data_IF_498275125913
#
_entry.id   IF_498275125913
#
_cell.length_a   1.000
_cell.length_b   1.000
_cell.length_c   1.000
_cell.angle_alpha   90.00
_cell.angle_beta   90.00
_cell.angle_gamma   90.00
#
_symmetry.space_group_name_H-M   'P 1'
#
loop_
_entity.id
_entity.type
_entity.pdbx_description
1 polymer ?
#
# COMPACT_ATOMS: atom_id res chain seq x y z
N UNK A 1 0.84 2.59 16.95
CA UNK A 1 -0.97 2.92 17.17
C UNK A 1 -1.77 2.62 16.04
N UNK A 2 -2.21 3.23 14.49
CA UNK A 2 -3.07 2.82 13.89
C UNK A 2 -2.95 1.34 13.33
N UNK A 3 -1.90 1.16 13.01
CA UNK A 3 -1.14 -0.13 12.01
C UNK A 3 -1.72 -1.64 13.38
N UNK A 4 -1.03 -0.92 14.39
CA UNK A 4 -1.61 -2.01 15.71
C UNK A 4 -2.65 -2.53 15.69
N UNK A 5 -3.88 -1.51 15.69
CA UNK A 5 -5.19 -1.36 16.06
C UNK A 5 -5.56 -2.36 15.07
N UNK A 6 -5.27 -1.95 13.59
CA UNK A 6 -5.89 -2.44 12.65
C UNK A 6 -5.75 -4.13 12.40
N UNK A 7 -4.34 -4.39 12.90
CA UNK A 7 -4.13 -5.90 13.00
C UNK A 7 -4.38 -6.79 14.12
N UNK A 8 -4.94 -6.17 15.03
CA UNK A 8 -5.31 -6.49 16.43
C UNK A 8 -6.17 -6.79 16.81
N UNK A 9 -7.18 -5.86 15.67
CA UNK A 9 -9.22 -5.95 15.76
C UNK A 9 -9.19 -6.98 15.25
N UNK A 10 -10.56 -7.98 15.06
CA UNK A 10 -11.51 -8.35 14.27
C UNK A 10 -11.50 -8.20 12.62
N UNK A 11 -11.86 -8.21 11.95
CA UNK A 11 -11.95 -7.65 10.56
C UNK A 11 -13.97 -7.13 10.35
N UNK A 12 -14.04 -7.95 11.42
CA UNK A 12 -15.69 -7.86 11.57
C UNK A 12 -15.89 -6.26 12.22
N UNK A 13 -14.93 -5.47 13.08
CA UNK A 13 -14.72 -4.18 13.04
C UNK A 13 -14.86 -2.92 12.39
N UNK A 14 -14.29 -3.72 11.10
CA UNK A 14 -14.20 -2.64 9.84
C UNK A 14 -15.33 -3.05 8.19
N UNK A 15 -16.31 -4.28 9.04
CA UNK A 15 -17.31 -4.28 7.57
C UNK A 15 -18.11 -2.97 7.23
N UNK A 16 -18.89 -2.34 8.15
CA UNK A 16 -19.51 -0.90 7.73
C UNK A 16 -17.93 0.19 6.51
N UNK A 17 -17.28 -0.03 7.25
CA UNK A 17 -15.85 0.82 6.74
C UNK A 17 -15.48 0.09 4.75
N UNK A 18 -15.38 -1.01 5.00
CA UNK A 18 -15.67 -2.16 3.99
C UNK A 18 -16.59 -1.89 2.87
N UNK A 19 -17.84 -1.37 3.44
CA UNK A 19 -18.80 -1.45 2.80
C UNK A 19 -18.88 -0.45 2.34
N UNK A 20 -19.00 0.92 2.90
CA UNK A 20 -18.76 2.50 2.27
C UNK A 20 -17.77 2.66 1.96
N UNK A 21 -16.61 2.95 2.10
CA UNK A 21 -15.56 3.36 1.70
C UNK A 21 -14.45 2.64 0.34
N UNK A 22 -14.50 1.39 0.54
CA UNK A 22 -14.18 0.67 -0.39
C UNK A 22 -15.24 -0.05 -1.13
N UNK A 23 -16.62 -0.38 -1.30
CA UNK A 23 -17.55 -0.58 -1.83
C UNK A 23 -17.41 -1.81 -2.07
N UNK A 24 -17.20 -2.95 -1.11
CA UNK A 24 -17.15 -4.38 -0.81
C UNK A 24 -18.72 -4.74 -1.16
N UNK A 25 -19.53 -5.81 -1.42
CA UNK A 25 -21.05 -5.89 -1.38
C UNK A 25 -20.97 -6.92 -0.39
N UNK A 26 -21.89 -6.36 0.59
CA UNK A 26 -22.20 -6.81 2.08
C UNK A 26 -22.25 -8.28 1.97
N UNK A 27 -23.11 -9.02 1.31
CA UNK A 27 -22.71 -10.15 1.05
C UNK A 27 -21.70 -11.24 0.98
N UNK A 28 -20.45 -10.10 0.59
CA UNK A 28 -18.92 -10.42 0.81
C UNK A 28 -17.79 -10.26 1.66
N UNK A 29 -18.07 -9.11 2.66
CA UNK A 29 -17.89 -8.86 3.70
C UNK A 29 -16.76 -9.48 4.46
N UNK A 30 -17.96 -10.08 4.51
CA UNK A 30 -17.90 -11.36 6.77
C UNK A 30 -16.63 -12.52 5.36
N UNK A 31 -16.51 -12.66 4.84
CA UNK A 31 -15.38 -13.93 3.97
C UNK A 31 -14.03 -12.96 3.38
N UNK A 32 -13.87 -11.15 3.60
CA UNK A 32 -12.63 -10.77 3.48
C UNK A 32 -12.02 -11.48 4.99
N UNK A 33 -10.38 -11.39 4.66
CA UNK A 33 -9.48 -11.50 5.12
C UNK A 33 -8.42 -10.37 5.56
N UNK A 34 -8.51 -9.63 6.38
CA UNK A 34 -7.61 -8.51 6.61
C UNK A 34 -5.94 -8.77 6.14
N UNK A 35 -5.05 -8.51 5.33
CA UNK A 35 -4.21 -8.65 5.02
C UNK A 35 -3.54 -8.06 6.63
N UNK A 36 -2.17 -8.66 7.12
CA UNK A 36 -1.14 -8.51 8.08
C UNK A 36 -1.25 -6.64 7.38
N UNK A 37 -1.08 -5.57 8.19
CA UNK A 37 -0.29 -4.25 7.51
C UNK A 37 0.70 -3.72 8.04
N UNK A 38 1.91 -3.50 7.69
CA UNK A 38 2.72 -3.30 8.51
C UNK A 38 3.20 -1.40 8.21
N UNK A 39 3.98 -1.37 9.07
CA UNK A 39 4.54 0.22 9.76
C UNK A 39 5.29 0.51 7.93
N UNK A 40 4.71 2.19 7.55
CA UNK A 40 5.38 2.73 6.53
C UNK A 40 6.85 2.60 6.70
N UNK A 41 7.60 2.30 5.70
CA UNK A 41 9.10 1.91 5.72
C UNK A 41 9.50 2.72 4.27
N UNK A 42 10.88 2.63 4.38
CA UNK A 42 11.87 2.58 2.96
C UNK A 42 11.86 1.58 2.30
N UNK A 43 11.80 1.84 0.86
CA UNK A 43 11.34 0.63 -0.33
C UNK A 43 13.10 0.09 0.14
N UNK A 44 13.05 -1.11 -0.59
CA UNK A 44 14.57 -1.72 -0.68
C UNK A 44 15.14 -0.99 -2.03
N UNK A 45 16.11 -0.77 -2.00
CA UNK A 45 17.27 0.17 -2.79
C UNK A 45 17.05 -0.78 -4.17
N UNK A 46 16.99 -2.18 -4.31
CA UNK A 46 16.72 -3.10 -5.34
C UNK A 46 15.84 -3.05 -6.05
N UNK A 47 14.42 -3.07 -5.00
CA UNK A 47 13.41 -2.57 -5.97
C UNK A 47 12.87 -1.66 -6.45
N UNK A 48 13.55 -0.63 -5.91
CA UNK A 48 13.38 0.87 -6.41
C UNK A 48 14.01 0.60 -7.99
N UNK A 49 15.49 0.38 -8.17
CA UNK A 49 16.17 0.04 -9.67
C UNK A 49 15.01 -0.98 -10.51
N UNK A 50 14.45 -1.97 -9.69
CA UNK A 50 13.20 -3.09 -10.67
C UNK A 50 12.32 -1.96 -11.35
N UNK A 51 12.08 -1.26 -10.41
CA UNK A 51 10.38 -0.78 -10.97
C UNK A 51 11.14 0.56 -12.06
N UNK A 52 12.59 1.36 -11.56
CA UNK A 52 12.80 2.20 -12.22
C UNK A 52 12.93 1.85 -13.66
N UNK A 53 13.90 0.37 -13.67
CA UNK A 53 13.93 -0.24 -15.44
C UNK A 53 12.40 -0.71 -16.26
N UNK A 54 11.63 -1.09 -15.11
CA UNK A 54 10.47 -1.67 -15.68
C UNK A 54 9.60 -0.19 -16.44
N UNK A 55 9.77 0.84 -15.96
CA UNK A 55 9.07 2.30 -15.94
C UNK A 55 9.50 2.56 -17.63
N UNK A 56 10.64 2.38 -17.58
CA UNK A 56 11.89 3.08 -18.66
C UNK A 56 11.42 2.52 -19.93
N UNK A 57 11.74 0.84 -19.56
CA UNK A 57 11.67 -0.38 -20.87
C UNK A 57 9.99 0.00 -21.35
N UNK A 58 8.88 0.26 -20.12
CA UNK A 58 7.72 0.49 -20.72
C UNK A 58 7.08 1.99 -21.28
N UNK A 59 8.17 2.66 -21.30
CA UNK A 59 7.96 3.84 -21.92
C UNK A 59 7.14 4.90 -21.07
N UNK A 60 6.98 4.61 -19.88
CA UNK A 60 5.67 5.34 -19.23
C UNK A 60 6.59 6.62 -18.18
N UNK A 61 8.08 6.46 -18.17
CA UNK A 61 8.38 7.71 -17.82
C UNK A 61 9.18 8.65 -18.47
N UNK A 62 10.07 9.79 -18.78
CA UNK A 62 10.96 10.57 -19.43
C UNK A 62 11.88 9.57 -18.91
N UNK A 63 12.78 9.50 -20.01
CA UNK A 63 14.34 9.14 -20.02
C UNK A 63 15.23 9.24 -19.01
N UNK A 64 14.69 10.63 -18.42
CA UNK A 64 15.99 11.46 -17.36
C UNK A 64 15.09 11.11 -15.69
N UNK A 65 13.98 10.28 -15.79
CA UNK A 65 13.31 10.09 -14.71
C UNK A 65 14.46 9.30 -13.47
N UNK A 66 14.47 10.15 -12.25
CA UNK A 66 15.23 9.85 -11.40
C UNK A 66 14.40 9.02 -10.07
N UNK A 67 13.69 7.76 -10.16
CA UNK A 67 13.31 7.60 -8.84
C UNK A 67 13.48 7.79 -7.51
N UNK A 68 14.24 8.29 -7.28
CA UNK A 68 15.12 9.14 -5.77
C UNK A 68 13.55 10.47 -5.58
N UNK A 69 13.40 11.01 -6.63
CA UNK A 69 13.19 12.15 -6.47
C UNK A 69 11.05 11.71 -6.37
N UNK A 70 11.08 10.87 -6.03
CA UNK A 70 9.70 10.11 -5.57
C UNK A 70 9.72 10.04 -4.17
N UNK A 71 10.68 9.59 -3.61
CA UNK A 71 11.02 9.47 -2.02
C UNK A 71 10.45 10.38 -1.03
N UNK A 72 9.61 10.23 -0.42
CA UNK A 72 9.89 11.04 1.12
C UNK A 72 10.13 10.56 2.19
N UNK A 73 11.18 10.55 2.24
CA UNK A 73 11.78 9.71 3.64
C UNK A 73 11.60 10.53 4.95
N UNK A 74 10.96 11.66 4.80
CA UNK A 74 10.46 12.94 5.86
C UNK A 74 9.35 12.83 6.57
N UNK A 75 8.85 11.41 5.78
CA UNK A 75 6.98 11.44 6.46
C UNK A 75 6.92 10.40 6.64
N UNK A 76 7.77 9.28 7.22
CA UNK A 76 8.10 7.78 7.84
C UNK A 76 7.76 8.34 9.40
N UNK A 77 7.28 7.82 10.08
CA UNK A 77 7.20 7.83 11.80
C UNK A 77 8.26 7.41 12.57
#
# INVERSE_FOLDING_TARGET
LAIELINTQPSSSFEDLLIAEIGVPAELVSKIELPTFTKAQLPQEKDLQKVEQWLNEKELVTADFDISTVIAATLLP
#
